data_IF_966761084735
#
_entry.id   IF_966761084735
#
_cell.length_a   1.000
_cell.length_b   1.000
_cell.length_c   1.000
_cell.angle_alpha   90.00
_cell.angle_beta   90.00
_cell.angle_gamma   90.00
#
_symmetry.space_group_name_H-M   'P 1'
#
loop_
_entity.id
_entity.type
_entity.pdbx_description
1 polymer ?
#
# COMPACT_ATOMS: atom_id res chain seq x y z
N UNK A 1 -13.41 -11.84 -11.62
CA UNK A 1 -14.21 -10.51 -10.03
C UNK A 1 -12.72 -10.59 -9.35
N UNK A 2 -11.83 -9.14 -9.18
CA UNK A 2 -11.19 -9.55 -7.84
C UNK A 2 -11.56 -8.60 -6.69
N UNK A 3 -11.98 -8.90 -6.03
CA UNK A 3 -11.76 -8.46 -4.47
C UNK A 3 -11.18 -8.48 -3.92
N UNK A 4 -10.80 -7.10 -2.93
CA UNK A 4 -9.55 -7.37 -1.72
C UNK A 4 -9.91 -6.46 -0.61
N UNK A 5 -9.88 -7.23 0.73
CA UNK A 5 -9.68 -6.37 1.68
C UNK A 5 -8.31 -6.20 2.19
N UNK A 6 -8.34 -5.15 2.61
CA UNK A 6 -6.83 -4.94 3.58
C UNK A 6 -7.21 -4.30 5.06
N UNK A 7 -6.54 -5.09 5.61
CA UNK A 7 -6.25 -4.54 7.46
C UNK A 7 -4.54 -4.01 7.67
N UNK A 8 -4.61 -2.94 8.12
CA UNK A 8 -3.42 -1.82 8.44
C UNK A 8 -3.92 -0.99 9.90
N UNK A 9 -2.82 -1.92 10.66
CA UNK A 9 -2.58 -0.94 12.28
C UNK A 9 -0.94 -0.93 12.23
N UNK A 10 -1.15 0.68 12.66
CA UNK A 10 0.41 1.39 13.47
C UNK A 10 -0.11 1.08 14.75
N UNK A 11 0.92 1.27 15.47
CA UNK A 11 1.66 1.18 16.54
C UNK A 11 0.77 -0.02 17.54
N UNK A 12 1.05 -1.00 16.87
CA UNK A 12 0.09 -2.14 17.66
C UNK A 12 1.14 -2.24 19.37
N UNK A 13 2.46 -1.89 19.82
CA UNK A 13 2.78 -2.12 20.75
C UNK A 13 2.71 -0.48 21.57
N UNK A 14 1.81 0.51 21.08
CA UNK A 14 1.88 1.56 21.47
C UNK A 14 3.18 2.11 22.17
N UNK A 15 4.39 2.28 21.20
CA UNK A 15 5.93 2.32 21.26
C UNK A 15 6.26 4.05 21.18
N UNK A 16 5.28 5.26 20.97
CA UNK A 16 5.03 6.37 20.88
C UNK A 16 5.15 7.31 21.79
N UNK A 17 5.98 7.26 22.89
CA UNK A 17 5.82 7.92 23.89
C UNK A 17 6.99 8.56 24.09
N UNK A 18 7.30 10.16 24.63
CA UNK A 18 8.48 10.88 25.32
C UNK A 18 8.27 10.75 26.52
N UNK A 19 8.61 10.10 27.82
CA UNK A 19 8.94 10.61 28.52
C UNK A 19 10.12 11.52 29.10
N UNK A 20 10.59 12.65 29.30
CA UNK A 20 12.07 13.01 29.90
C UNK A 20 11.70 14.12 30.72
N UNK A 21 13.07 14.03 32.22
CA UNK A 21 12.82 14.37 33.05
C UNK A 21 14.27 15.15 32.97
N UNK A 22 14.06 16.57 33.32
CA UNK A 22 15.01 17.41 33.64
C UNK A 22 15.37 17.86 35.02
N UNK A 23 16.35 17.56 35.37
CA UNK A 23 16.84 17.74 36.78
C UNK A 23 18.61 18.78 36.71
N UNK A 24 17.84 19.85 36.89
CA UNK A 24 19.34 20.74 36.52
C UNK A 24 18.93 22.37 37.93
N UNK A 25 20.34 21.95 38.42
CA UNK A 25 20.16 22.97 40.51
C UNK A 25 19.01 22.17 40.90
N UNK A 26 18.38 23.43 40.70
CA UNK A 26 16.74 23.75 41.75
C UNK A 26 15.56 23.30 40.51
N UNK A 27 15.71 23.39 40.13
CA UNK A 27 14.78 23.38 38.56
C UNK A 27 14.54 21.70 38.41
N UNK A 28 13.50 21.05 38.85
CA UNK A 28 12.63 20.41 37.95
C UNK A 28 11.38 20.43 36.93
N UNK A 29 11.95 20.07 35.77
CA UNK A 29 11.13 20.01 35.07
C UNK A 29 10.66 18.65 34.21
N UNK A 30 9.42 18.26 34.71
CA UNK A 30 8.38 17.12 33.85
C UNK A 30 8.07 17.50 32.57
N UNK A 31 8.27 16.22 31.32
CA UNK A 31 8.04 16.30 30.13
C UNK A 31 6.98 14.95 29.83
N UNK A 32 6.25 15.28 29.43
CA UNK A 32 5.10 14.05 28.95
C UNK A 32 4.61 14.62 27.37
N UNK A 33 5.03 13.61 26.63
CA UNK A 33 4.37 14.29 24.74
C UNK A 33 3.48 12.73 24.83
N UNK A 34 2.61 12.62 24.41
CA UNK A 34 1.61 11.52 24.05
C UNK A 34 0.91 12.28 22.74
N UNK A 35 1.50 11.18 21.69
CA UNK A 35 1.13 11.53 20.12
C UNK A 35 0.19 10.28 20.16
N UNK A 36 -1.32 10.25 19.27
CA UNK A 36 -2.09 9.59 18.65
C UNK A 36 -1.72 8.96 17.52
N UNK A 37 -1.13 7.76 17.80
CA UNK A 37 -0.37 6.53 17.18
C UNK A 37 -0.73 5.82 16.77
N UNK A 38 -1.94 5.40 17.29
CA UNK A 38 -2.65 4.10 17.20
C UNK A 38 -3.64 4.10 16.47
N UNK A 39 -3.71 3.82 14.97
CA UNK A 39 -4.61 3.67 14.21
C UNK A 39 -4.93 2.35 13.56
N UNK A 40 -6.16 2.15 13.09
CA UNK A 40 -6.89 0.72 12.56
C UNK A 40 -7.27 1.22 11.33
N UNK A 41 -7.07 0.99 9.68
CA UNK A 41 -7.57 1.39 9.09
C UNK A 41 -7.97 -0.27 8.10
N UNK A 42 -9.30 -0.30 7.93
CA UNK A 42 -9.76 -1.84 6.74
C UNK A 42 -10.60 -0.74 5.50
N UNK A 43 -9.35 -1.75 4.46
CA UNK A 43 -9.78 -0.62 3.25
C UNK A 43 -10.73 -2.03 2.52
N UNK A 44 -11.91 -1.92 1.69
CA UNK A 44 -12.34 -2.56 0.76
C UNK A 44 -12.27 -2.26 -0.66
N UNK A 45 -12.22 -2.96 -1.18
CA UNK A 45 -11.53 -3.01 -2.73
C UNK A 45 -12.20 -3.86 -3.38
N UNK A 46 -13.21 -3.06 -4.50
CA UNK A 46 -14.02 -4.23 -5.63
C UNK A 46 -14.03 -3.61 -6.97
N UNK A 47 -13.25 -3.97 -7.94
CA UNK A 47 -13.25 -3.20 -9.34
C UNK A 47 -14.07 -4.46 -9.95
N UNK A 48 -15.34 -3.23 -10.40
CA UNK A 48 -16.26 -3.85 -11.32
C UNK A 48 -15.86 -3.51 -12.41
N UNK A 49 -15.63 -4.20 -14.13
CA UNK A 49 -15.20 -4.12 -14.89
C UNK A 49 -14.81 -5.47 -15.80
N UNK A 50 -14.85 -5.33 -16.87
CA UNK A 50 -15.19 -6.31 -18.03
C UNK A 50 -13.66 -7.10 -18.18
N UNK A 51 -13.51 -7.90 -17.54
CA UNK A 51 -12.21 -8.24 -17.05
C UNK A 51 -11.68 -9.32 -19.17
N UNK A 52 -12.55 -9.43 -19.32
CA UNK A 52 -12.03 -9.66 -20.98
C UNK A 52 -11.38 -9.37 -22.03
N UNK A 53 -11.30 -8.12 -21.69
CA UNK A 53 -10.52 -6.81 -22.87
C UNK A 53 -9.42 -7.44 -22.26
N UNK A 54 -8.50 -7.44 -21.19
CA UNK A 54 -7.35 -7.54 -21.03
C UNK A 54 -6.51 -8.82 -21.61
N UNK A 55 -7.29 -10.15 -21.77
CA UNK A 55 -7.48 -11.19 -22.30
C UNK A 55 -7.21 -11.11 -23.73
N UNK A 56 -7.80 -10.28 -24.94
CA UNK A 56 -7.90 -9.40 -26.27
C UNK A 56 -7.14 -8.99 -26.48
N UNK A 57 -6.28 -8.36 -25.72
CA UNK A 57 -5.09 -7.31 -26.26
C UNK A 57 -3.94 -8.13 -26.37
N UNK A 58 -4.08 -9.48 -26.61
CA UNK A 58 -3.14 -10.18 -27.52
C UNK A 58 -2.92 -9.83 -29.12
N UNK A 59 -2.86 -8.50 -29.04
CA UNK A 59 -2.79 -7.66 -30.72
C UNK A 59 -1.65 -8.36 -31.05
N UNK A 60 -1.80 -9.54 -32.09
CA UNK A 60 -1.14 -9.72 -33.09
C UNK A 60 -0.92 -8.64 -34.26
N UNK A 61 0.56 -7.93 -33.87
CA UNK A 61 0.62 -7.12 -34.38
C UNK A 61 0.82 -6.96 -36.00
N UNK A 62 0.17 -6.64 -37.06
CA UNK A 62 0.01 -6.29 -38.50
C UNK A 62 2.12 -7.21 -39.09
N UNK A 63 2.71 -7.07 -38.29
CA UNK A 63 4.46 -7.09 -37.97
C UNK A 63 4.61 -8.78 -37.60
N UNK A 64 3.96 -9.27 -36.90
CA UNK A 64 3.57 -10.70 -36.61
C UNK A 64 3.24 -11.35 -37.52
N UNK A 65 2.01 -10.99 -38.29
CA UNK A 65 1.46 -11.81 -39.49
C UNK A 65 2.15 -11.56 -40.95
N UNK A 66 2.82 -10.50 -40.95
CA UNK A 66 4.13 -10.73 -41.64
C UNK A 66 5.46 -11.33 -41.45
N UNK A 67 5.88 -11.51 -40.08
CA UNK A 67 7.17 -12.43 -40.05
C UNK A 67 6.46 -13.98 -40.40
N UNK A 68 5.43 -14.47 -40.03
CA UNK A 68 5.07 -15.71 -40.69
C UNK A 68 5.23 -16.39 -41.68
N UNK A 69 4.83 -15.09 -42.80
CA UNK A 69 4.63 -15.11 -44.12
C UNK A 69 5.87 -14.89 -44.84
N UNK A 70 6.90 -14.07 -44.18
CA UNK A 70 8.35 -14.54 -44.76
C UNK A 70 8.74 -15.77 -44.30
N UNK A 71 8.62 -16.31 -42.71
CA UNK A 71 8.93 -17.69 -42.75
C UNK A 71 8.58 -19.47 -43.52
N UNK A 72 6.95 -18.91 -44.15
CA UNK A 72 6.55 -19.93 -45.15
C UNK A 72 7.23 -20.22 -46.38
N UNK A 73 8.04 -19.19 -46.80
CA UNK A 73 8.91 -19.09 -47.93
C UNK A 73 10.51 -19.48 -47.82
#
# INVERSE_FOLDING_TARGET
KKARITLNINDIFYSQKTNALIQYQEINVKFRQLEETRNIRLAFRYSFGNQKLKAVRNRTTASDAEENRVKTN
#
